data_IF_708847720608
#
_entry.id   IF_708847720608
#
_cell.length_a   1.000
_cell.length_b   1.000
_cell.length_c   1.000
_cell.angle_alpha   90.00
_cell.angle_beta   90.00
_cell.angle_gamma   90.00
#
_symmetry.space_group_name_H-M   'P 1'
#
loop_
_entity.id
_entity.type
_entity.pdbx_description
1 polymer ?
#
# COMPACT_ATOMS: atom_id res chain seq x y z
N UNK A 1 -16.66 24.50 -13.48
CA UNK A 1 -16.21 23.44 -13.42
C UNK A 1 -14.91 23.41 -13.66
N UNK A 2 -14.00 24.26 -13.07
CA UNK A 2 -12.85 23.81 -12.86
C UNK A 2 -11.97 24.65 -11.84
N UNK A 3 -12.61 24.41 -10.81
CA UNK A 3 -11.82 25.37 -9.55
C UNK A 3 -11.66 23.76 -8.35
N UNK A 4 -11.81 22.36 -8.88
CA UNK A 4 -11.67 21.16 -8.54
C UNK A 4 -10.10 20.14 -8.60
N UNK A 5 -9.74 20.90 -9.65
CA UNK A 5 -8.39 20.27 -9.99
C UNK A 5 -7.36 20.66 -9.16
N UNK A 6 -6.82 22.41 -9.43
CA UNK A 6 -6.17 22.94 -9.32
C UNK A 6 -5.83 23.30 -7.76
N UNK A 7 -6.45 22.90 -6.90
CA UNK A 7 -6.11 22.94 -5.50
C UNK A 7 -4.98 21.90 -4.82
N UNK A 8 -5.84 20.63 -5.55
CA UNK A 8 -5.29 19.20 -5.23
C UNK A 8 -3.69 19.17 -6.03
N UNK A 9 -3.50 19.49 -6.96
CA UNK A 9 -2.75 19.50 -7.75
C UNK A 9 -0.86 20.40 -7.43
N UNK A 10 -1.52 21.47 -6.90
CA UNK A 10 -0.32 22.24 -5.68
C UNK A 10 -0.44 21.68 -4.58
N UNK A 11 -0.76 21.03 -4.13
CA UNK A 11 -0.69 20.33 -2.37
C UNK A 11 0.11 19.00 -2.33
N UNK A 12 0.89 18.42 -3.67
CA UNK A 12 1.50 17.77 -4.42
C UNK A 12 3.21 18.19 -4.96
N UNK A 13 2.94 19.08 -5.32
CA UNK A 13 4.26 19.41 -6.58
C UNK A 13 5.54 19.97 -5.70
N UNK A 14 7.07 19.62 -6.00
CA UNK A 14 8.02 20.14 -5.17
C UNK A 14 8.15 20.42 -4.27
N UNK A 15 9.42 19.42 -3.94
CA UNK A 15 10.61 19.13 -2.88
C UNK A 15 11.77 19.66 -3.41
N UNK A 16 12.22 20.90 -3.94
CA UNK A 16 13.16 21.08 -4.45
C UNK A 16 14.72 19.99 -4.31
N UNK A 17 15.24 19.92 -5.82
CA UNK A 17 15.89 18.73 -5.81
C UNK A 17 17.19 18.84 -4.78
N UNK A 18 17.60 20.52 -4.43
CA UNK A 18 18.55 20.62 -3.12
C UNK A 18 18.33 20.40 -1.60
N UNK A 19 17.26 20.27 -1.55
CA UNK A 19 16.32 20.54 -0.70
C UNK A 19 17.25 19.02 0.88
N UNK A 20 18.73 19.57 1.70
CA UNK A 20 18.45 18.65 2.98
C UNK A 20 17.45 18.41 4.03
N UNK A 21 16.53 17.29 3.38
CA UNK A 21 15.69 16.58 4.15
C UNK A 21 16.63 15.74 5.37
N UNK A 22 16.62 16.46 6.84
CA UNK A 22 17.03 15.48 7.78
C UNK A 22 16.64 14.10 7.52
N UNK A 23 17.52 12.78 8.01
CA UNK A 23 16.81 11.51 7.87
C UNK A 23 15.10 11.17 8.91
N UNK A 24 15.25 12.32 9.70
CA UNK A 24 13.98 12.03 10.62
C UNK A 24 12.87 12.65 9.38
N UNK A 25 12.88 13.37 8.46
CA UNK A 25 12.18 13.93 7.43
C UNK A 25 11.95 13.21 6.47
N UNK A 26 13.02 12.36 5.77
CA UNK A 26 13.25 11.35 4.66
C UNK A 26 12.05 10.21 5.56
N UNK A 27 12.43 9.78 7.05
CA UNK A 27 11.65 8.84 7.45
C UNK A 27 10.23 9.15 7.33
N UNK A 28 9.92 10.43 7.57
CA UNK A 28 8.25 11.12 8.05
C UNK A 28 7.63 10.82 6.15
N UNK A 29 8.22 10.87 5.46
CA UNK A 29 8.03 10.86 3.96
C UNK A 29 7.67 9.88 3.66
N UNK A 30 8.84 8.12 3.51
CA UNK A 30 8.47 7.23 3.40
C UNK A 30 7.66 6.57 4.52
N UNK A 31 7.59 6.72 5.45
CA UNK A 31 6.17 6.36 6.21
C UNK A 31 4.83 6.98 5.54
N UNK A 32 4.66 8.34 5.39
CA UNK A 32 3.40 8.64 4.64
C UNK A 32 3.10 7.81 3.06
N UNK A 33 4.75 7.96 2.35
CA UNK A 33 4.41 7.14 1.07
C UNK A 33 3.64 6.25 1.22
N UNK A 34 4.42 5.02 2.39
CA UNK A 34 3.77 3.28 2.33
C UNK A 34 2.47 3.39 2.97
N UNK A 35 1.84 4.30 3.79
CA UNK A 35 0.07 4.95 4.00
C UNK A 35 -0.54 5.09 2.78
N UNK A 36 -0.14 5.82 1.37
CA UNK A 36 -0.63 6.23 0.11
C UNK A 36 -1.55 5.43 -0.43
N UNK A 37 -0.86 3.99 -0.38
CA UNK A 37 -1.45 3.16 -1.44
C UNK A 37 -1.50 1.83 -0.62
N UNK A 38 -2.31 1.19 -0.40
CA UNK A 38 -3.45 0.05 0.60
C UNK A 38 -1.96 -0.92 0.73
N UNK A 39 -1.69 -1.30 1.55
CA UNK A 39 -0.82 -3.24 1.51
C UNK A 39 -1.90 -3.56 1.63
N UNK A 40 -3.05 -3.91 1.37
CA UNK A 40 -3.48 -5.15 1.26
C UNK A 40 -3.35 -5.66 0.28
N UNK A 41 -2.56 -7.13 0.66
CA UNK A 41 -2.16 -8.12 -0.69
C UNK A 41 -3.55 -9.03 -1.46
N UNK A 42 -3.82 -8.79 -2.20
CA UNK A 42 -4.76 -9.34 -3.21
C UNK A 42 -4.42 -11.33 -3.17
N UNK A 43 -5.08 -11.90 -2.55
CA UNK A 43 -5.14 -13.45 -2.88
C UNK A 43 -5.44 -13.66 -4.43
N UNK A 44 -5.61 -13.12 -5.73
CA UNK A 44 -5.41 -13.12 -7.11
C UNK A 44 -4.66 -12.61 -7.60
N UNK A 45 -3.78 -11.70 -7.13
CA UNK A 45 -2.16 -11.35 -7.61
C UNK A 45 -1.33 -12.33 -6.83
N UNK A 46 -1.71 -13.15 -5.98
CA UNK A 46 -1.09 -14.03 -5.25
C UNK A 46 -0.97 -15.72 -6.03
N UNK A 47 -1.99 -15.58 -6.60
CA UNK A 47 -2.59 -17.06 -7.18
C UNK A 47 -2.32 -16.72 -8.45
N UNK A 48 -2.18 -15.30 -9.21
CA UNK A 48 -1.68 -15.43 -10.46
C UNK A 48 0.58 -15.60 -10.83
N UNK A 49 0.82 -14.98 -9.49
CA UNK A 49 2.20 -14.70 -9.38
C UNK A 49 2.82 -16.10 -9.71
N UNK A 50 2.38 -16.90 -8.63
CA UNK A 50 2.91 -18.36 -8.04
C UNK A 50 2.07 -19.47 -9.06
N UNK A 51 0.91 -19.07 -9.75
CA UNK A 51 0.53 -20.06 -10.37
C UNK A 51 -0.13 -21.42 -9.76
N UNK A 52 -1.11 -20.69 -8.92
CA UNK A 52 -1.49 -21.95 -7.73
C UNK A 52 -3.06 -21.60 -7.63
N UNK A 53 -3.82 -22.51 -7.37
CA UNK A 53 -5.53 -21.53 -6.96
C UNK A 53 -5.66 -20.76 -6.16
N UNK A 54 -6.91 -20.28 -6.13
CA UNK A 54 -7.04 -19.13 -5.50
C UNK A 54 -7.04 -19.90 -3.83
N UNK A 55 -7.64 -21.14 -3.80
CA UNK A 55 -7.40 -21.32 -2.31
C UNK A 55 -6.47 -21.66 -1.81
N UNK A 56 -5.52 -22.20 -2.66
CA UNK A 56 -3.76 -22.78 -2.20
C UNK A 56 -3.32 -20.99 -1.96
N UNK A 57 -3.36 -20.15 -2.65
CA UNK A 57 -3.03 -18.74 -1.95
C UNK A 57 -3.58 -18.11 -1.05
N UNK A 58 -5.13 -18.21 -0.61
CA UNK A 58 -5.65 -18.21 0.64
C UNK A 58 -4.85 -18.88 1.90
N UNK A 59 -5.01 -20.09 1.61
CA UNK A 59 -4.42 -20.92 2.76
C UNK A 59 -2.75 -20.21 3.39
N UNK A 60 -2.03 -20.13 1.93
CA UNK A 60 -0.29 -19.69 2.25
C UNK A 60 -0.35 -18.27 2.45
N UNK A 61 -1.56 -17.45 2.71
CA UNK A 61 -1.33 -16.40 3.14
C UNK A 61 -1.90 -16.27 4.27
N UNK A 62 -3.18 -17.21 4.81
CA UNK A 62 -3.45 -17.34 6.16
C UNK A 62 -2.70 -17.94 7.34
N UNK A 63 -1.73 -18.66 6.38
CA UNK A 63 -0.62 -19.22 7.08
C UNK A 63 0.81 -18.83 7.41
N UNK A 64 1.07 -17.65 6.45
CA UNK A 64 2.04 -16.11 6.98
C UNK A 64 2.37 -16.04 8.13
N UNK A 65 3.82 -16.22 8.76
CA UNK A 65 3.62 -15.68 9.88
C UNK A 65 4.04 -14.06 10.04
N UNK A 66 4.49 -13.66 8.43
CA UNK A 66 4.77 -12.19 8.12
C UNK A 66 3.94 -11.15 7.79
N UNK A 67 2.44 -12.08 7.74
CA UNK A 67 1.21 -10.81 7.39
C UNK A 67 0.54 -10.54 8.81
N UNK A 68 -0.09 -9.41 8.96
CA UNK A 68 -0.73 -9.07 9.95
C UNK A 68 -1.80 -9.75 9.01
N UNK A 69 -3.10 -10.52 9.33
CA UNK A 69 -4.58 -10.25 8.74
C UNK A 69 -5.41 -9.89 9.73
N UNK A 70 -6.30 -9.94 8.94
CA UNK A 70 -7.82 -9.32 9.67
C UNK A 70 -9.00 -9.58 8.99
N UNK A 71 -10.18 -10.26 9.41
CA UNK A 71 -11.38 -10.81 9.03
C UNK A 71 -12.13 -9.48 8.94
N UNK A 72 -13.36 -9.64 7.67
CA UNK A 72 -14.13 -8.28 7.68
C UNK A 72 -14.99 -9.47 6.91
N UNK A 73 -16.04 -9.80 7.91
CA UNK A 73 -17.17 -10.74 7.34
C UNK A 73 -16.53 -12.08 7.07
N UNK A 74 -17.28 -12.48 5.78
CA UNK A 74 -16.65 -13.38 4.91
C UNK A 74 -14.89 -13.40 4.46
N UNK A 75 -14.50 -11.86 4.27
CA UNK A 75 -13.34 -11.87 3.79
C UNK A 75 -12.05 -11.67 4.44
N UNK A 76 -10.97 -11.72 4.18
CA UNK A 76 -9.83 -12.03 4.81
C UNK A 76 -9.22 -11.01 4.28
N UNK A 77 -8.48 -10.06 4.87
CA UNK A 77 -7.49 -8.98 4.37
C UNK A 77 -6.10 -9.15 4.79
N UNK A 78 -4.95 -9.38 4.20
CA UNK A 78 -3.35 -9.14 4.49
C UNK A 78 -2.87 -8.40 4.08
N UNK A 79 -1.94 -7.42 4.94
CA UNK A 79 -0.68 -6.28 4.55
C UNK A 79 0.42 -6.22 5.86
#
# INVERSE_FOLDING_TARGET
MKDSLQDEVEANRDLPDDADLSEEAKKFVKMEWNKVYNPAISTEEVAEEFGVSMEEAHDALDQSPYLEKKSVGDQHIWW
#
